data_IF_930527413455
#
_entry.id   IF_930527413455
#
_cell.length_a   1.000
_cell.length_b   1.000
_cell.length_c   1.000
_cell.angle_alpha   90.00
_cell.angle_beta   90.00
_cell.angle_gamma   90.00
#
_symmetry.space_group_name_H-M   'P 1'
#
loop_
_entity.id
_entity.type
_entity.pdbx_description
1 polymer ?
#
# COMPACT_ATOMS: atom_id res chain seq x y z
N UNK A 1 10.01 -11.74 -36.74
CA UNK A 1 8.44 -12.24 -35.61
C UNK A 1 8.72 -12.52 -34.26
N UNK A 2 8.46 -11.51 -33.51
CA UNK A 2 8.87 -11.86 -31.93
C UNK A 2 8.14 -13.27 -31.52
N UNK A 3 8.94 -14.42 -30.41
CA UNK A 3 8.14 -15.57 -30.33
C UNK A 3 7.34 -15.51 -29.61
N UNK A 4 6.64 -14.40 -28.97
CA UNK A 4 5.06 -14.13 -28.57
C UNK A 4 4.46 -14.27 -29.83
N UNK A 5 4.65 -13.44 -31.37
CA UNK A 5 3.74 -13.12 -32.39
C UNK A 5 3.60 -14.50 -33.06
N UNK A 6 4.66 -15.52 -33.51
CA UNK A 6 4.74 -16.92 -33.57
C UNK A 6 3.65 -17.88 -33.03
N UNK A 7 3.64 -17.72 -31.32
CA UNK A 7 2.97 -18.33 -30.67
C UNK A 7 1.19 -18.33 -30.95
N UNK A 8 1.08 -16.69 -31.04
CA UNK A 8 -0.89 -16.24 -30.96
C UNK A 8 -0.89 -16.60 -32.29
N UNK A 9 -0.13 -17.02 -33.48
CA UNK A 9 -0.80 -17.41 -34.66
C UNK A 9 -1.32 -18.97 -34.63
N UNK A 10 -1.02 -19.65 -33.50
CA UNK A 10 -1.91 -20.89 -33.46
C UNK A 10 -3.15 -20.49 -32.96
N UNK A 11 -3.70 -19.54 -32.41
CA UNK A 11 -4.70 -18.94 -31.90
C UNK A 11 -5.40 -18.12 -32.73
N UNK A 12 -5.16 -18.62 -34.06
CA UNK A 12 -5.71 -17.26 -34.76
C UNK A 12 -6.96 -18.00 -35.76
N UNK A 13 -7.07 -19.43 -35.65
CA UNK A 13 -8.08 -19.93 -36.25
C UNK A 13 -9.24 -20.61 -35.84
N UNK A 14 -8.84 -20.23 -34.28
CA UNK A 14 -9.76 -20.69 -33.10
C UNK A 14 -10.95 -20.72 -33.02
N UNK A 15 -12.37 -20.82 -32.99
CA UNK A 15 -13.65 -20.56 -33.11
C UNK A 15 -13.89 -20.37 -31.18
N UNK A 16 -13.92 -18.87 -31.29
CA UNK A 16 -14.24 -18.53 -30.12
C UNK A 16 -15.30 -18.12 -29.58
N UNK A 17 -16.57 -18.73 -29.91
CA UNK A 17 -17.81 -18.35 -30.18
C UNK A 17 -18.25 -20.08 -29.52
N UNK A 18 -17.62 -21.06 -29.85
CA UNK A 18 -18.21 -22.28 -29.74
C UNK A 18 -17.39 -22.78 -27.84
N UNK A 19 -16.19 -21.98 -27.89
CA UNK A 19 -15.86 -22.77 -26.67
C UNK A 19 -16.28 -21.51 -25.54
N UNK A 20 -16.77 -20.31 -25.76
CA UNK A 20 -17.78 -20.06 -24.82
C UNK A 20 -18.89 -20.68 -24.65
N UNK A 21 -19.78 -21.19 -25.82
CA UNK A 21 -20.93 -21.91 -25.55
C UNK A 21 -20.98 -23.42 -24.61
N UNK A 22 -19.54 -23.91 -25.08
CA UNK A 22 -19.55 -25.37 -23.87
C UNK A 22 -18.93 -25.18 -22.21
N UNK A 23 -18.77 -23.62 -22.04
CA UNK A 23 -18.43 -22.92 -20.96
C UNK A 23 -20.07 -23.25 -20.37
N UNK A 24 -20.01 -23.46 -18.60
CA UNK A 24 -21.12 -23.15 -18.01
C UNK A 24 -20.91 -21.59 -17.69
N UNK A 25 -22.52 -21.41 -17.21
CA UNK A 25 -23.08 -20.09 -16.51
C UNK A 25 -22.02 -19.84 -15.35
N UNK A 26 -21.53 -20.36 -14.70
CA UNK A 26 -20.81 -20.09 -13.57
C UNK A 26 -19.16 -20.16 -13.65
N UNK A 27 -18.92 -20.86 -14.68
CA UNK A 27 -17.24 -20.63 -15.10
C UNK A 27 -17.37 -19.05 -16.13
N UNK A 28 -18.42 -18.87 -16.85
CA UNK A 28 -18.26 -17.65 -17.75
C UNK A 28 -18.49 -16.56 -16.64
N UNK A 29 -18.91 -16.33 -15.60
CA UNK A 29 -18.90 -15.42 -14.23
C UNK A 29 -17.52 -15.83 -13.97
N UNK A 30 -16.60 -16.56 -13.53
CA UNK A 30 -15.48 -16.39 -13.30
C UNK A 30 -15.06 -16.23 -13.89
N UNK A 31 -14.44 -16.42 -15.48
CA UNK A 31 -13.52 -15.51 -16.75
C UNK A 31 -14.43 -13.85 -16.94
N UNK A 32 -15.57 -13.88 -16.75
CA UNK A 32 -15.43 -12.19 -16.51
C UNK A 32 -15.14 -11.58 -15.17
N UNK A 33 -14.91 -12.05 -14.56
CA UNK A 33 -14.45 -11.62 -13.49
C UNK A 33 -12.25 -11.51 -13.00
N UNK A 34 -11.69 -12.44 -13.85
CA UNK A 34 -10.70 -12.69 -14.19
C UNK A 34 -10.59 -11.55 -15.04
N UNK A 35 -11.13 -11.36 -16.07
CA UNK A 35 -10.65 -10.17 -17.29
C UNK A 35 -10.39 -9.22 -16.70
N UNK A 36 -11.40 -9.01 -15.52
CA UNK A 36 -11.74 -7.51 -15.13
C UNK A 36 -10.95 -7.37 -14.17
N UNK A 37 -9.77 -8.31 -13.65
CA UNK A 37 -8.75 -8.18 -13.00
C UNK A 37 -7.46 -7.76 -13.72
N UNK A 38 -7.16 -8.54 -14.91
CA UNK A 38 -5.75 -9.05 -15.81
C UNK A 38 -5.70 -7.94 -16.50
N UNK A 39 -5.99 -6.72 -16.59
CA UNK A 39 -5.84 -5.36 -17.38
C UNK A 39 -6.08 -4.32 -16.86
N UNK A 40 -5.00 -3.68 -15.82
CA UNK A 40 -4.87 -2.56 -15.15
C UNK A 40 -4.83 -1.32 -16.33
N UNK A 41 -4.26 -1.49 -17.67
CA UNK A 41 -4.18 -0.67 -18.44
C UNK A 41 -5.65 -1.10 -19.81
N UNK A 42 -6.80 -1.19 -19.15
CA UNK A 42 -7.86 -1.56 -20.46
C UNK A 42 -8.19 0.36 -20.24
N UNK A 43 -7.73 0.38 -21.63
CA UNK A 43 -8.08 1.65 -22.39
C UNK A 43 -9.16 2.63 -22.73
N UNK A 44 -10.45 1.46 -22.35
CA UNK A 44 -11.87 2.27 -22.44
C UNK A 44 -12.19 2.56 -21.27
N UNK A 45 -11.54 2.04 -19.78
CA UNK A 45 -12.07 1.98 -18.62
C UNK A 45 -11.18 3.57 -17.91
N UNK A 46 -12.08 4.43 -17.61
CA UNK A 46 -11.05 5.51 -16.33
C UNK A 46 -10.65 4.84 -15.67
N UNK A 47 -9.81 5.82 -15.28
CA UNK A 47 -8.61 5.03 -14.48
C UNK A 47 -8.83 4.67 -13.13
N UNK A 48 -10.60 5.49 -12.37
CA UNK A 48 -11.23 5.26 -10.85
C UNK A 48 -11.73 4.16 -11.39
N UNK A 49 -11.90 3.43 -12.33
CA UNK A 49 -12.80 2.30 -12.85
C UNK A 49 -12.25 1.44 -13.02
N UNK A 50 -10.89 0.93 -13.09
CA UNK A 50 -9.71 -0.24 -13.53
C UNK A 50 -9.43 -0.86 -11.87
N UNK A 51 -10.08 0.02 -10.99
CA UNK A 51 -9.81 -0.64 -9.54
C UNK A 51 -11.23 -1.22 -8.57
N UNK A 52 -11.52 -2.53 -8.37
CA UNK A 52 -12.70 -3.02 -7.73
C UNK A 52 -13.37 -2.08 -6.93
N UNK A 53 -14.25 -1.95 -6.48
CA UNK A 53 -14.73 -1.78 -5.15
C UNK A 53 -14.25 -2.56 -4.12
N UNK A 54 -13.48 -2.15 -3.10
CA UNK A 54 -13.01 -2.94 -2.21
C UNK A 54 -14.02 -3.44 -0.71
N UNK A 55 -15.28 -2.99 -0.80
CA UNK A 55 -16.11 -2.91 -0.15
C UNK A 55 -17.46 -3.67 -1.11
N UNK A 56 -17.98 -4.52 -0.13
CA UNK A 56 -19.56 -5.40 -0.37
C UNK A 56 -20.33 -4.53 -0.49
N UNK A 57 -20.47 -3.59 0.76
CA UNK A 57 -21.31 -2.23 0.80
C UNK A 57 -22.10 -1.38 0.03
N UNK A 58 -22.89 -1.39 -0.36
CA UNK A 58 -23.70 -0.63 -1.19
C UNK A 58 -23.36 1.32 -1.31
N UNK A 59 -23.10 1.88 -2.21
CA UNK A 59 -22.81 2.81 -1.89
C UNK A 59 -23.98 3.87 -1.09
N UNK A 60 -23.22 4.51 0.12
CA UNK A 60 -24.11 5.03 1.20
C UNK A 60 -24.90 6.52 0.62
N UNK A 61 -25.62 6.52 -0.02
CA UNK A 61 -26.22 7.81 -0.80
C UNK A 61 -25.47 9.09 -1.16
N UNK A 62 -26.09 10.25 -0.73
CA UNK A 62 -25.62 11.94 -0.46
C UNK A 62 -25.23 11.47 1.17
N UNK A 63 -23.95 12.06 1.56
CA UNK A 63 -23.32 11.96 2.71
C UNK A 63 -24.79 12.73 3.87
N UNK A 64 -24.76 11.87 4.91
CA UNK A 64 -25.42 12.48 5.93
C UNK A 64 -24.32 12.52 6.82
N UNK A 65 -24.76 13.94 7.41
CA UNK A 65 -23.74 14.47 8.15
C UNK A 65 -24.01 13.87 9.68
N UNK A 66 -25.42 13.91 10.20
CA UNK A 66 -25.64 13.67 11.60
C UNK A 66 -25.74 12.49 11.59
N UNK A 67 -25.71 11.49 10.83
CA UNK A 67 -26.03 10.05 10.94
C UNK A 67 -24.31 9.72 11.24
N UNK A 68 -23.61 10.66 10.62
CA UNK A 68 -21.65 10.50 10.60
C UNK A 68 -21.71 10.48 12.44
N UNK A 69 -22.25 11.81 12.54
CA UNK A 69 -21.70 12.25 13.86
C UNK A 69 -21.78 11.61 15.22
N UNK A 70 -23.44 11.10 14.98
CA UNK A 70 -23.67 10.44 15.77
C UNK A 70 -23.07 8.38 16.29
N UNK A 71 -22.60 8.38 14.88
CA UNK A 71 -21.88 7.04 15.02
C UNK A 71 -20.41 7.58 15.43
N UNK A 72 -19.64 8.65 15.44
CA UNK A 72 -17.91 8.78 15.75
C UNK A 72 -18.43 9.45 17.83
N UNK A 73 -19.57 9.79 17.99
CA UNK A 73 -19.65 9.94 19.42
C UNK A 73 -19.68 8.56 20.21
N UNK A 74 -21.17 7.67 19.53
CA UNK A 74 -20.54 6.23 20.16
C UNK A 74 -19.26 5.70 20.06
N UNK A 75 -18.93 5.84 19.01
CA UNK A 75 -17.22 5.31 18.80
C UNK A 75 -16.29 5.21 19.79
N UNK A 76 -16.22 7.00 19.85
CA UNK A 76 -15.10 7.54 21.33
C UNK A 76 -16.12 7.28 22.42
N UNK A 77 -17.01 6.97 22.46
CA UNK A 77 -17.57 6.24 24.01
C UNK A 77 -17.53 5.01 24.41
N UNK A 78 -17.30 3.92 23.33
CA UNK A 78 -17.19 2.83 23.03
C UNK A 78 -15.40 2.79 23.08
N UNK A 79 -15.04 3.17 22.67
CA UNK A 79 -13.51 3.07 22.79
C UNK A 79 -12.47 2.91 24.44
N UNK A 80 -11.62 1.79 24.41
CA UNK A 80 -11.03 2.05 25.26
C UNK A 80 -9.69 2.05 25.62
N UNK A 81 -9.47 2.79 26.62
CA UNK A 81 -7.85 3.23 27.05
C UNK A 81 -7.12 1.80 27.16
N UNK A 82 -5.73 2.12 26.23
CA UNK A 82 -4.91 1.01 25.84
C UNK A 82 -4.18 0.91 27.34
N UNK A 83 -4.66 -0.85 27.47
CA UNK A 83 -3.72 -1.20 28.49
C UNK A 83 -2.39 -1.50 29.13
N UNK A 84 -1.86 -1.30 28.23
CA UNK A 84 -0.27 -1.38 27.95
C UNK A 84 0.18 0.06 27.97
N UNK A 85 0.31 1.08 28.05
CA UNK A 85 0.46 2.30 28.53
C UNK A 85 1.66 2.62 29.39
N UNK A 86 2.48 2.28 29.04
CA UNK A 86 3.88 3.37 30.05
C UNK A 86 3.60 4.71 30.47
N UNK A 87 3.69 4.95 31.28
CA UNK A 87 3.07 6.59 31.88
C UNK A 87 4.15 7.24 31.19
N UNK A 88 4.29 8.32 30.73
CA UNK A 88 5.31 9.19 30.28
C UNK A 88 5.91 10.23 31.52
N UNK A 89 7.47 9.32 31.84
CA UNK A 89 8.19 9.57 32.77
C UNK A 89 8.74 11.49 33.06
N UNK A 90 8.51 11.77 32.13
CA UNK A 90 9.32 13.23 31.84
C UNK A 90 10.37 13.41 32.11
N UNK A 91 10.91 12.24 32.18
CA UNK A 91 12.72 11.98 32.56
C UNK A 91 13.49 12.21 31.00
N UNK A 92 13.82 13.28 30.86
CA UNK A 92 15.05 13.36 29.06
C UNK A 92 15.72 12.50 29.00
N UNK A 93 15.12 11.43 28.20
CA UNK A 93 15.90 10.46 27.87
C UNK A 93 17.30 10.54 26.86
N UNK A 94 18.01 11.63 26.99
CA UNK A 94 19.34 12.70 26.25
C UNK A 94 20.16 12.47 27.00
N UNK A 95 21.15 12.43 26.52
CA UNK A 95 22.92 12.52 27.95
C UNK A 95 22.76 14.04 28.50
N UNK A 96 22.09 14.42 29.55
CA UNK A 96 22.77 15.67 29.96
C UNK A 96 24.06 15.62 30.20
N UNK A 97 24.57 16.98 29.51
CA UNK A 97 26.25 17.10 29.17
C UNK A 97 26.10 18.52 30.05
N UNK A 98 26.14 19.28 31.13
CA UNK A 98 28.33 18.83 31.00
C UNK A 98 29.01 18.90 32.46
N UNK A 99 29.62 18.36 33.12
CA UNK A 99 30.85 18.85 34.09
C UNK A 99 30.79 18.51 35.00
N UNK A 100 29.64 17.23 35.49
CA UNK A 100 30.04 16.53 37.06
C UNK A 100 31.24 15.03 36.86
N UNK A 101 32.60 15.37 38.22
CA UNK A 101 33.35 14.68 38.22
C UNK A 101 32.74 12.78 39.56
N UNK A 102 32.40 12.20 38.41
CA UNK A 102 32.83 10.68 39.27
C UNK A 102 32.25 9.98 38.61
N UNK A 103 31.50 10.13 37.26
CA UNK A 103 30.54 8.88 36.26
C UNK A 103 31.93 8.39 35.37
N UNK A 104 32.47 6.98 35.56
CA UNK A 104 33.61 6.31 34.87
C UNK A 104 33.48 6.58 33.54
N UNK A 105 34.72 6.78 32.71
CA UNK A 105 34.42 7.23 31.55
C UNK A 105 34.68 5.08 31.10
N UNK A 106 33.41 4.28 30.87
CA UNK A 106 33.61 3.52 29.76
C UNK A 106 32.91 3.85 28.50
N UNK A 107 34.23 4.09 27.53
CA UNK A 107 34.44 4.17 26.37
C UNK A 107 32.98 3.78 25.25
N UNK A 108 32.74 5.64 25.05
CA UNK A 108 31.82 5.50 23.44
C UNK A 108 32.94 6.48 22.96
N UNK A 109 34.27 6.36 22.05
CA UNK A 109 34.99 7.06 21.65
C UNK A 109 34.83 6.79 20.24
N UNK A 110 33.76 6.27 19.90
CA UNK A 110 32.82 6.07 18.50
C UNK A 110 32.78 8.16 18.37
N UNK A 111 33.66 8.25 17.20
CA UNK A 111 32.70 9.77 16.60
C UNK A 111 31.82 9.21 16.17
N UNK A 112 30.58 9.13 16.10
CA UNK A 112 29.53 9.10 14.98
C UNK A 112 29.74 10.66 14.19
N UNK A 113 30.69 10.44 13.00
CA UNK A 113 30.82 11.18 11.73
C UNK A 113 29.11 11.18 11.21
N UNK A 114 29.02 12.05 11.44
CA UNK A 114 27.64 12.78 10.73
C UNK A 114 28.10 12.48 9.21
N UNK A 115 28.10 11.55 8.39
CA UNK A 115 28.53 11.77 7.55
C UNK A 115 27.87 12.97 6.49
N UNK A 116 28.25 14.47 5.79
CA UNK A 116 28.08 14.96 5.06
C UNK A 116 26.68 14.59 3.98
N UNK A 117 25.72 14.63 4.16
CA UNK A 117 24.65 14.44 3.64
C UNK A 117 25.12 15.22 2.45
N UNK A 118 25.54 14.51 1.12
CA UNK A 118 25.39 14.98 -0.12
C UNK A 118 24.03 15.89 -0.49
N UNK A 119 24.09 17.46 -0.82
CA UNK A 119 22.74 17.54 -0.79
C UNK A 119 22.17 17.02 -2.33
N UNK A 120 20.81 16.42 -2.10
CA UNK A 120 20.31 15.76 -2.93
C UNK A 120 20.36 16.46 -4.18
N UNK A 121 20.92 15.31 -5.63
CA UNK A 121 21.03 15.98 -6.98
C UNK A 121 19.89 15.47 -7.66
N UNK A 122 18.88 16.15 -8.39
CA UNK A 122 17.61 15.99 -8.66
C UNK A 122 18.15 14.82 -10.05
N UNK A 123 19.46 15.52 -10.43
CA UNK A 123 19.69 14.96 -12.01
C UNK A 123 20.49 13.95 -12.19
N UNK A 124 20.61 13.07 -10.73
CA UNK A 124 20.97 11.86 -10.70
C UNK A 124 20.29 10.79 -11.15
N UNK A 125 20.62 10.05 -12.18
CA UNK A 125 19.58 8.62 -12.19
C UNK A 125 19.64 7.98 -11.60
N UNK A 126 18.24 7.15 -10.77
CA UNK A 126 18.22 6.19 -10.12
C UNK A 126 18.81 5.00 -9.64
N UNK A 127 20.01 4.65 -9.60
CA UNK A 127 20.59 2.91 -9.74
C UNK A 127 19.85 2.51 -8.28
N UNK A 128 18.93 1.36 -8.62
CA UNK A 128 18.30 0.67 -8.04
C UNK A 128 18.62 -0.45 -7.28
N UNK A 129 20.00 -0.10 -6.80
CA UNK A 129 20.93 -1.29 -6.06
C UNK A 129 21.21 -0.82 -4.82
N UNK A 130 20.47 -0.37 -4.03
CA UNK A 130 20.79 0.02 -2.31
C UNK A 130 19.75 -0.90 -1.51
N UNK A 131 19.45 -1.77 -2.07
CA UNK A 131 18.32 -2.26 -1.06
C UNK A 131 18.04 -4.06 -1.51
N UNK A 132 19.83 -4.67 -1.40
CA UNK A 132 19.79 -5.86 -1.18
C UNK A 132 20.17 -6.73 0.71
#
# INVERSE_FOLDING_TARGET
MTPYRQELEKYRDIDEDKILQELSPEELAQLDAELAEMDPENVLLPAGLRQRDQTHKSPTGPLDRDALLQHLERQALEAEERQDLVPFTGIPTGLAVPGLPGLGTAGITGAWKCGEREPWNPAEPWDGESWE
#
